data_IF_121565852924
#
_entry.id   IF_121565852924
#
_cell.length_a   1.000
_cell.length_b   1.000
_cell.length_c   1.000
_cell.angle_alpha   90.00
_cell.angle_beta   90.00
_cell.angle_gamma   90.00
#
_symmetry.space_group_name_H-M   'P 1'
#
loop_
_entity.id
_entity.type
_entity.pdbx_description
1 polymer ?
#
# COMPACT_ATOMS: atom_id res chain seq x y z
N UNK A 1 -1.78 -23.11 -3.23
CA UNK A 1 -2.68 -22.19 -2.13
C UNK A 1 -2.13 -20.36 -2.46
N UNK A 2 -3.19 -19.41 -3.44
CA UNK A 2 -2.65 -18.49 -3.74
C UNK A 2 -2.61 -17.42 -2.35
N UNK A 3 -1.37 -17.00 -1.54
CA UNK A 3 -1.28 -16.11 -0.27
C UNK A 3 -2.04 -14.65 -1.26
N UNK A 4 -2.93 -14.55 -0.37
CA UNK A 4 -3.79 -12.88 -0.22
C UNK A 4 -4.86 -12.68 -1.65
N UNK A 5 -4.89 -14.16 -2.47
CA UNK A 5 -5.82 -13.96 -3.64
C UNK A 5 -4.38 -13.51 -4.80
N UNK A 6 -3.97 -13.08 -4.52
CA UNK A 6 -2.94 -12.58 -6.00
C UNK A 6 -3.14 -13.91 -7.23
N UNK A 7 -2.76 -13.40 -8.54
CA UNK A 7 -3.11 -14.76 -9.61
C UNK A 7 -1.66 -14.67 -9.32
N UNK A 8 -1.46 -16.25 -9.36
CA UNK A 8 0.05 -17.40 -9.86
C UNK A 8 0.82 -16.48 -10.85
N UNK A 9 -0.33 -16.13 -12.31
CA UNK A 9 0.75 -15.41 -13.42
C UNK A 9 1.54 -14.74 -13.50
N UNK A 10 0.49 -13.59 -12.01
CA UNK A 10 0.76 -12.63 -11.97
C UNK A 10 1.99 -12.51 -10.81
N UNK A 11 2.74 -13.64 -10.28
CA UNK A 11 3.75 -13.49 -9.29
C UNK A 11 5.32 -14.02 -10.18
N UNK A 12 6.55 -13.36 -9.65
CA UNK A 12 7.31 -13.16 -9.95
C UNK A 12 8.33 -14.34 -9.21
N UNK A 13 9.20 -14.83 -10.01
CA UNK A 13 10.12 -16.27 -9.49
C UNK A 13 10.56 -15.48 -7.38
N UNK A 14 10.48 -14.66 -7.26
CA UNK A 14 10.90 -14.19 -6.03
C UNK A 14 9.68 -13.64 -5.26
N UNK A 15 8.67 -14.05 -5.94
CA UNK A 15 7.32 -13.85 -4.90
C UNK A 15 7.08 -12.70 -5.21
N UNK A 16 5.90 -12.18 -4.24
CA UNK A 16 4.88 -11.06 -4.19
C UNK A 16 5.99 -9.79 -2.96
N UNK A 17 6.43 -8.71 -3.18
CA UNK A 17 6.96 -7.78 -2.59
C UNK A 17 6.34 -6.87 -2.68
N UNK A 18 5.94 -6.85 -0.74
CA UNK A 18 4.42 -6.04 -0.69
C UNK A 18 5.14 -4.83 0.50
N UNK A 19 4.79 -3.84 -0.18
CA UNK A 19 5.84 -2.22 0.59
C UNK A 19 4.90 -2.26 2.39
N UNK A 20 5.75 -1.69 3.16
CA UNK A 20 5.15 -1.42 4.82
C UNK A 20 6.21 -0.17 5.30
N UNK A 21 4.96 0.54 5.67
CA UNK A 21 5.91 1.74 6.46
C UNK A 21 6.19 1.21 7.97
N UNK A 22 7.19 1.51 8.58
CA UNK A 22 7.55 1.67 10.26
C UNK A 22 8.07 2.94 10.47
N UNK A 23 7.42 3.24 11.66
CA UNK A 23 8.20 4.18 12.65
C UNK A 23 8.96 3.93 13.61
N UNK A 24 10.24 4.44 13.50
CA UNK A 24 11.11 3.61 14.52
C UNK A 24 11.64 4.85 15.47
N UNK A 25 11.63 4.30 16.87
CA UNK A 25 11.93 5.39 18.09
C UNK A 25 14.12 4.98 18.04
N UNK A 26 14.85 5.57 17.68
CA UNK A 26 15.88 5.24 17.82
C UNK A 26 16.20 4.96 19.29
N UNK A 27 17.28 4.26 19.74
CA UNK A 27 17.71 3.63 20.99
C UNK A 27 18.78 4.11 20.92
N UNK A 28 19.73 4.41 22.02
CA UNK A 28 21.18 4.55 22.54
C UNK A 28 21.75 3.68 23.29
N UNK A 29 22.84 3.58 22.90
CA UNK A 29 23.89 3.98 21.87
C UNK A 29 23.76 3.52 20.30
N UNK A 30 23.17 2.65 20.05
CA UNK A 30 22.81 2.36 18.64
C UNK A 30 21.55 1.32 19.08
N UNK A 31 20.44 0.94 17.46
CA UNK A 31 19.04 0.47 17.22
C UNK A 31 18.35 1.26 17.62
N UNK A 32 16.94 0.40 16.88
CA UNK A 32 15.59 1.15 16.98
C UNK A 32 14.81 0.36 18.00
N UNK A 33 13.41 0.65 18.15
CA UNK A 33 12.03 0.15 18.56
C UNK A 33 11.04 0.71 17.61
N UNK A 34 10.67 -0.48 16.59
CA UNK A 34 9.26 -0.31 16.48
C UNK A 34 7.92 0.58 17.39
N UNK A 35 7.65 1.75 17.34
CA UNK A 35 6.40 1.69 17.91
C UNK A 35 5.36 2.06 16.94
N UNK A 36 5.17 1.68 15.56
CA UNK A 36 3.93 1.94 14.89
C UNK A 36 4.46 1.45 13.51
N UNK A 37 3.75 0.21 13.01
CA UNK A 37 3.73 0.05 11.23
C UNK A 37 2.83 -0.36 10.79
N UNK A 38 3.01 0.02 9.51
CA UNK A 38 1.44 -0.21 8.64
C UNK A 38 2.02 -1.48 7.37
N UNK A 39 1.12 -2.00 6.96
CA UNK A 39 1.85 -3.18 6.08
C UNK A 39 0.35 -2.87 4.73
N UNK A 40 0.56 -3.03 3.63
CA UNK A 40 -0.41 -2.85 2.58
C UNK A 40 -0.93 -4.25 2.44
N UNK A 41 -0.19 -5.31 2.88
CA UNK A 41 -0.98 -6.80 3.18
C UNK A 41 -1.86 -6.70 3.64
N UNK A 42 -2.24 -5.89 4.58
CA UNK A 42 -3.50 -5.96 5.51
C UNK A 42 -4.48 -5.59 5.16
N UNK A 43 -4.48 -4.56 4.05
CA UNK A 43 -5.34 -3.48 3.33
C UNK A 43 -5.96 -4.19 1.68
N UNK A 44 -5.45 -5.43 1.34
CA UNK A 44 -5.83 -6.02 0.58
C UNK A 44 -7.40 -6.27 0.04
N UNK A 45 -7.68 -6.10 -1.58
CA UNK A 45 -9.08 -6.77 -2.24
C UNK A 45 -8.37 -7.81 -3.28
N UNK A 46 -9.32 -9.01 -3.32
CA UNK A 46 -8.86 -9.74 -4.67
C UNK A 46 -10.41 -10.42 -5.07
N UNK A 47 -10.70 -10.19 -6.13
CA UNK A 47 -11.74 -11.04 -7.06
C UNK A 47 -11.67 -12.34 -6.81
N UNK A 48 -10.08 -13.08 -6.72
CA UNK A 48 -9.69 -14.75 -6.45
C UNK A 48 -10.63 -15.17 -4.99
N UNK A 49 -10.58 -14.24 -3.83
CA UNK A 49 -10.67 -14.24 -2.71
C UNK A 49 -8.92 -14.48 -2.23
N UNK A 50 -8.90 -15.18 -1.29
CA UNK A 50 -8.12 -16.04 -0.64
C UNK A 50 -7.97 -15.62 1.07
N UNK A 51 -6.19 -15.92 1.79
CA UNK A 51 -6.14 -15.74 3.20
C UNK A 51 -4.75 -15.20 3.49
N UNK A 52 -4.98 -13.68 3.76
CA UNK A 52 -3.88 -13.07 4.25
C UNK A 52 -3.79 -13.07 5.52
N UNK A 53 -3.06 -13.35 6.21
CA UNK A 53 -2.29 -13.11 7.58
C UNK A 53 -3.75 -13.91 8.71
N UNK A 54 -3.91 -15.18 8.40
CA UNK A 54 -4.83 -16.08 8.72
C UNK A 54 -6.68 -15.54 8.61
N UNK A 55 -6.52 -14.37 7.95
CA UNK A 55 -7.90 -13.66 7.77
C UNK A 55 -8.83 -13.68 6.11
N UNK A 56 -10.12 -14.29 5.49
CA UNK A 56 -10.14 -14.31 4.94
C UNK A 56 -9.94 -12.87 4.05
N UNK A 57 -9.08 -12.99 2.86
CA UNK A 57 -9.14 -11.49 1.78
C UNK A 57 -10.56 -10.83 1.28
N UNK A 58 -11.04 -10.08 1.19
CA UNK A 58 -12.69 -9.48 0.95
C UNK A 58 -12.14 -9.64 -0.91
N UNK A 59 -13.57 -9.71 -1.51
CA UNK A 59 -13.83 -10.01 -3.30
C UNK A 59 -14.30 -8.70 -3.73
N UNK A 60 -14.17 -7.05 -2.69
CA UNK A 60 -15.11 -6.22 -3.70
C UNK A 60 -13.91 -5.47 -3.93
N UNK A 61 -13.02 -5.60 -5.23
CA UNK A 61 -11.92 -5.14 -5.62
C UNK A 61 -12.35 -3.49 -6.08
N UNK A 62 -13.60 -3.22 -5.68
CA UNK A 62 -13.91 -1.68 -6.15
C UNK A 62 -14.11 -0.79 -4.78
N UNK A 63 -14.08 -1.34 -3.92
CA UNK A 63 -13.75 -0.48 -2.28
C UNK A 63 -12.38 0.19 -2.58
N UNK A 64 -12.81 1.34 -2.43
CA UNK A 64 -11.74 2.49 -2.70
C UNK A 64 -10.71 2.41 -1.71
N UNK A 65 -11.19 1.85 -0.02
CA UNK A 65 -10.32 1.94 0.80
C UNK A 65 -9.37 0.55 0.74
N UNK A 66 -9.41 -0.18 -0.31
CA UNK A 66 -8.46 -0.99 -0.50
C UNK A 66 -7.25 -1.35 -1.46
N UNK A 67 -6.13 -2.07 -1.56
CA UNK A 67 -5.69 -2.46 -2.82
C UNK A 67 -6.03 -3.54 -3.88
N UNK A 68 -6.18 -3.41 -4.77
CA UNK A 68 -6.74 -5.02 -5.79
C UNK A 68 -5.38 -5.25 -5.84
N UNK A 69 -5.08 -6.50 -5.58
CA UNK A 69 -4.06 -7.11 -5.58
C UNK A 69 -3.21 -7.70 -6.71
N UNK A 70 -4.24 -7.53 -7.72
CA UNK A 70 -4.10 -8.09 -9.28
C UNK A 70 -4.12 -7.40 -9.97
N UNK A 71 -4.05 -5.98 -9.55
CA UNK A 71 -3.70 -4.60 -11.04
C UNK A 71 -2.38 -4.22 -10.67
N UNK A 72 -2.01 -4.86 -12.12
CA UNK A 72 -0.31 -4.02 -12.28
C UNK A 72 -0.53 -3.27 -13.69
N UNK A 73 -0.74 -1.75 -13.14
CA UNK A 73 -0.64 -0.98 -15.00
C UNK A 73 0.26 -1.34 -15.77
N UNK A 74 0.29 -2.04 -16.61
CA UNK A 74 1.13 -2.66 -17.52
C UNK A 74 1.66 -1.74 -18.60
N UNK A 75 1.41 -0.45 -18.36
CA UNK A 75 1.69 0.52 -19.62
C UNK A 75 3.05 0.77 -19.45
N UNK A 76 3.43 0.84 -18.15
CA UNK A 76 4.54 1.68 -17.62
C UNK A 76 5.91 0.87 -17.70
N UNK A 77 5.93 -0.81 -18.26
CA UNK A 77 6.75 -1.53 -18.82
C UNK A 77 7.32 -1.79 -20.00
N UNK A 78 7.94 -1.03 -20.70
CA UNK A 78 9.09 -1.39 -21.59
C UNK A 78 9.87 -2.62 -21.24
N UNK A 79 9.83 -2.85 -20.01
CA UNK A 79 10.66 -4.03 -19.44
C UNK A 79 9.81 -5.52 -18.86
N UNK A 80 8.25 -5.90 -19.48
CA UNK A 80 7.62 -6.80 -19.39
C UNK A 80 8.50 -8.18 -19.56
N UNK A 81 10.07 -8.13 -19.86
CA UNK A 81 10.45 -9.15 -20.01
C UNK A 81 11.77 -9.05 -18.40
N UNK A 82 11.31 -8.56 -17.92
CA UNK A 82 11.75 -8.66 -16.38
C UNK A 82 10.92 -9.00 -15.14
N UNK A 83 11.53 -10.60 -15.31
CA UNK A 83 10.38 -11.22 -14.00
C UNK A 83 10.41 -10.73 -12.66
N UNK A 84 11.34 -9.65 -12.55
CA UNK A 84 11.41 -9.21 -11.28
C UNK A 84 10.33 -7.99 -10.90
N UNK A 85 9.91 -7.14 -12.26
CA UNK A 85 8.58 -6.36 -12.12
C UNK A 85 7.27 -7.21 -11.58
N UNK A 86 7.15 -8.63 -12.06
CA UNK A 86 5.66 -9.32 -10.87
C UNK A 86 6.17 -9.16 -9.52
N UNK A 87 7.31 -8.73 -9.17
CA UNK A 87 7.77 -9.12 -7.83
C UNK A 87 7.30 -8.12 -6.87
N UNK A 88 7.60 -7.06 -7.73
CA UNK A 88 7.70 -5.35 -7.35
C UNK A 88 6.54 -4.70 -7.37
N UNK A 89 5.33 -4.80 -6.89
CA UNK A 89 4.09 -4.93 -7.19
C UNK A 89 3.76 -2.97 -6.94
N UNK A 90 3.75 -2.66 -6.38
CA UNK A 90 4.01 -1.42 -5.46
C UNK A 90 4.84 -0.12 -6.05
N UNK A 91 6.06 -0.39 -5.55
CA UNK A 91 7.20 0.11 -5.80
C UNK A 91 6.88 1.30 -5.03
N UNK A 92 6.67 1.49 -3.57
CA UNK A 92 6.70 2.91 -2.53
C UNK A 92 7.47 3.66 -3.13
N UNK A 93 7.79 4.69 -3.73
CA UNK A 93 8.40 5.34 -3.93
C UNK A 93 8.90 6.73 -2.63
N UNK A 94 8.18 7.19 -2.48
CA UNK A 94 8.08 8.07 -1.79
C UNK A 94 7.20 8.54 -0.50
N UNK A 95 7.24 8.76 0.68
CA UNK A 95 6.63 8.80 1.53
C UNK A 95 6.83 10.09 2.94
N UNK A 96 5.79 11.13 3.20
CA UNK A 96 5.70 12.31 3.77
C UNK A 96 4.56 12.32 4.77
N UNK A 97 4.75 12.80 6.37
CA UNK A 97 4.51 13.27 7.15
C UNK A 97 3.70 14.26 7.85
N UNK A 98 2.65 13.97 7.52
CA UNK A 98 1.78 15.67 8.42
C UNK A 98 1.37 15.52 9.46
N UNK A 99 2.17 16.16 10.62
CA UNK A 99 2.10 16.37 11.97
C UNK A 99 0.34 17.16 12.43
N UNK A 100 0.08 17.89 11.22
CA UNK A 100 -1.74 18.64 11.90
C UNK A 100 -2.29 17.57 11.71
N UNK A 101 -2.09 16.66 10.65
CA UNK A 101 -3.79 15.67 10.34
C UNK A 101 -3.17 14.61 10.85
N UNK A 102 -1.84 13.84 11.41
CA UNK A 102 -1.44 12.59 11.42
C UNK A 102 -1.58 11.57 10.51
N UNK A 103 -1.27 12.06 8.99
CA UNK A 103 -1.72 11.37 8.24
C UNK A 103 -0.20 11.16 7.55
N UNK A 104 0.04 10.09 6.68
CA UNK A 104 1.03 9.77 5.88
C UNK A 104 0.69 9.68 4.23
N UNK A 105 1.16 10.47 3.67
CA UNK A 105 1.25 10.29 1.92
C UNK A 105 2.25 9.28 1.44
N UNK A 106 1.86 8.28 0.99
CA UNK A 106 2.74 8.00 -0.10
C UNK A 106 2.38 7.45 -1.47
N UNK A 107 3.34 7.15 -2.41
CA UNK A 107 2.95 7.32 -3.67
C UNK A 107 3.33 5.31 -4.23
N UNK A 108 2.35 5.35 -5.59
CA UNK A 108 3.02 4.07 -6.00
C UNK A 108 2.95 4.08 -7.11
N UNK A 109 4.49 4.19 -7.88
CA UNK A 109 4.26 4.43 -9.55
C UNK A 109 4.12 3.42 -10.24
N UNK A 110 3.70 1.90 -9.72
CA UNK A 110 3.57 0.84 -10.40
C UNK A 110 2.44 0.83 -10.73
N UNK A 111 1.16 0.99 -10.07
CA UNK A 111 0.21 1.63 -9.69
C UNK A 111 -0.48 2.98 -10.23
N UNK A 112 0.17 4.09 -10.42
CA UNK A 112 -0.01 5.45 -10.98
C UNK A 112 -0.76 5.73 -9.99
N UNK A 113 -1.10 5.99 -8.89
CA UNK A 113 -1.73 6.66 -7.51
C UNK A 113 -1.23 7.12 -6.41
N UNK A 114 -1.24 7.90 -5.77
CA UNK A 114 -1.00 8.56 -4.63
C UNK A 114 -1.99 7.87 -3.43
N UNK A 115 -1.46 7.94 -2.34
CA UNK A 115 -2.34 7.20 -1.12
C UNK A 115 -2.49 8.41 0.11
N UNK A 116 -3.70 8.24 0.56
CA UNK A 116 -3.50 8.58 2.34
C UNK A 116 -3.59 8.27 3.21
N UNK A 117 -2.94 7.65 4.34
CA UNK A 117 -2.95 6.73 5.50
C UNK A 117 -2.85 7.21 6.65
N UNK A 118 -3.81 6.85 7.63
CA UNK A 118 -4.08 7.00 9.11
C UNK A 118 -2.91 7.10 9.50
N UNK A 119 -2.42 7.96 10.19
CA UNK A 119 -1.41 7.74 11.03
C UNK A 119 -2.09 7.75 12.63
N UNK A 120 -2.87 8.09 13.05
CA UNK A 120 -3.74 8.30 14.58
C UNK A 120 -3.87 6.99 14.94
N UNK A 121 -3.59 5.80 14.02
CA UNK A 121 -4.06 4.45 15.03
C UNK A 121 -2.25 4.32 16.20
N UNK A 122 -1.25 5.45 15.92
CA UNK A 122 0.03 4.97 16.38
C UNK A 122 -0.81 5.45 17.85
N UNK A 123 -0.15 4.15 18.74
CA UNK A 123 -0.27 4.45 20.59
C UNK A 123 1.11 4.57 20.68
N UNK A 124 1.65 5.50 21.31
CA UNK A 124 3.01 5.29 21.95
C UNK A 124 3.26 4.75 23.33
N UNK A 125 2.37 4.36 24.28
CA UNK A 125 1.94 4.34 25.25
C UNK A 125 1.73 2.33 25.53
N UNK A 126 1.22 1.86 24.18
CA UNK A 126 1.23 0.64 23.75
C UNK A 126 1.30 0.41 22.36
N UNK A 127 2.50 0.54 22.03
CA UNK A 127 2.70 -0.22 20.67
C UNK A 127 1.76 -1.07 19.78
N UNK A 128 1.91 -1.68 20.29
CA UNK A 128 1.35 -3.17 19.44
C UNK A 128 -0.29 -3.34 19.48
N UNK A 129 -0.97 -2.60 20.62
CA UNK A 129 -2.37 -1.88 19.83
C UNK A 129 -2.64 -0.82 19.04
N UNK A 130 -1.66 0.12 18.95
CA UNK A 130 -1.53 0.86 17.57
C UNK A 130 -0.91 -0.03 16.16
N UNK A 131 -0.18 -1.20 16.52
CA UNK A 131 -0.08 -1.97 15.40
C UNK A 131 -1.27 -2.46 14.65
N UNK A 132 -1.96 -3.20 15.97
CA UNK A 132 -3.06 -4.31 15.49
C UNK A 132 -4.11 -3.40 15.26
N UNK A 133 -4.87 -1.83 15.80
CA UNK A 133 -4.88 -0.77 14.92
C UNK A 133 -5.14 -0.67 13.27
N UNK A 134 -3.93 -0.01 13.58
CA UNK A 134 -3.40 -0.33 11.41
C UNK A 134 -3.74 -0.88 10.93
N UNK A 135 -3.46 -2.04 11.50
CA UNK A 135 -3.63 -3.71 10.89
C UNK A 135 -5.24 -4.00 10.25
N UNK A 136 -5.64 -3.12 10.66
CA UNK A 136 -7.43 -3.24 10.94
C UNK A 136 -8.04 -2.13 10.04
N UNK A 137 -9.41 -2.05 9.91
CA UNK A 137 -9.91 -0.73 9.07
C UNK A 137 -9.53 0.67 9.11
N UNK A 138 -8.76 0.61 10.69
CA UNK A 138 -8.52 1.89 11.01
C UNK A 138 -7.46 2.74 10.05
N UNK A 139 -6.50 1.76 9.55
CA UNK A 139 -5.36 1.90 8.72
C UNK A 139 -5.89 1.53 7.24
N UNK A 140 -6.96 1.42 7.00
CA UNK A 140 -7.37 1.41 5.54
C UNK A 140 -7.32 2.95 4.29
N UNK A 141 -7.02 2.50 3.90
CA UNK A 141 -6.71 4.07 2.52
C UNK A 141 -7.60 5.05 3.21
N UNK A 142 -7.16 6.31 3.41
CA UNK A 142 -8.35 7.43 3.82
C UNK A 142 -8.90 8.02 2.20
N UNK A 143 -7.66 8.90 1.42
CA UNK A 143 -7.99 8.63 0.26
C UNK A 143 -7.10 8.64 -0.65
N UNK A 144 -7.53 8.09 -2.30
CA UNK A 144 -5.94 7.81 -3.41
C UNK A 144 -6.90 8.63 -4.53
N UNK A 145 -5.65 8.91 -5.25
CA UNK A 145 -5.78 9.47 -6.17
C UNK A 145 -4.91 9.21 -7.79
N UNK A 146 -5.19 9.27 -8.81
CA UNK A 146 -4.17 9.22 -10.04
C UNK A 146 -4.79 8.05 -11.10
N UNK A 147 -5.25 6.92 -10.68
CA UNK A 147 -5.69 5.81 -11.65
C UNK A 147 -7.22 4.90 -10.80
N UNK A 148 -8.57 5.64 -11.85
CA UNK A 148 -9.23 5.19 -10.95
C UNK A 148 -9.40 4.10 -11.47
N UNK A 149 -8.64 3.52 -12.23
CA UNK A 149 -9.09 2.14 -12.75
C UNK A 149 -8.51 0.87 -11.59
N UNK A 150 -7.95 1.43 -11.22
CA UNK A 150 -6.61 0.47 -10.25
C UNK A 150 -8.00 0.06 -8.95
N UNK A 151 -9.31 0.68 -8.90
CA UNK A 151 -10.10 0.22 -8.20
C UNK A 151 -11.34 0.32 -8.34
N UNK A 152 -11.42 0.10 -10.03
CA UNK A 152 -13.25 -0.07 -10.96
C UNK A 152 -13.62 1.21 -10.79
N UNK A 153 -13.46 2.89 -10.38
CA UNK A 153 -14.15 3.48 -10.41
C UNK A 153 -13.63 4.22 -11.48
N UNK A 154 -13.49 4.23 -12.96
CA UNK A 154 -12.78 4.23 -13.94
C UNK A 154 -11.84 3.83 -15.18
N UNK A 155 -11.70 4.49 -16.33
CA UNK A 155 -10.96 3.47 -17.09
C UNK A 155 -9.38 3.74 -17.33
N UNK A 156 -8.96 3.67 -18.45
CA UNK A 156 -7.85 3.85 -18.53
C UNK A 156 -7.26 5.47 -18.92
N UNK A 157 -8.37 6.32 -19.61
CA UNK A 157 -8.46 7.36 -20.17
C UNK A 157 -8.72 8.33 -19.12
N UNK A 158 -8.89 7.59 -17.52
CA UNK A 158 -9.59 8.67 -16.56
C UNK A 158 -8.07 8.98 -15.62
N UNK A 159 -7.16 7.95 -16.09
CA UNK A 159 -5.39 7.95 -15.47
C UNK A 159 -5.32 9.51 -15.57
N UNK A 160 -4.34 9.77 -14.43
CA UNK A 160 -3.80 11.23 -14.13
C UNK A 160 -2.14 11.25 -13.49
N UNK A 161 -2.17 9.86 -13.19
CA UNK A 161 -0.62 10.03 -12.80
C UNK A 161 -0.21 8.31 -13.52
N UNK A 162 1.73 8.97 -13.76
CA UNK A 162 2.05 7.66 -14.79
C UNK A 162 3.57 7.62 -14.12
N UNK A 163 3.73 6.74 -13.36
CA UNK A 163 5.40 6.63 -12.93
C UNK A 163 5.52 7.60 -12.23
N UNK A 164 4.69 8.71 -11.08
CA UNK A 164 4.73 9.55 -10.14
C UNK A 164 5.72 9.23 -9.07
N UNK A 165 6.97 10.07 -8.30
CA UNK A 165 7.94 10.16 -7.20
C UNK A 165 7.65 11.25 -6.93
N UNK A 166 8.16 11.21 -5.68
CA UNK A 166 8.22 12.47 -4.89
C UNK A 166 7.18 13.23 -3.90
N UNK A 167 6.40 12.33 -3.78
CA UNK A 167 4.97 13.12 -3.37
C UNK A 167 5.52 12.97 -2.01
N UNK A 168 5.06 14.68 -1.40
CA UNK A 168 4.75 15.88 -0.38
C UNK A 168 3.91 16.52 0.04
N UNK A 169 3.66 17.06 1.54
CA UNK A 169 2.37 17.98 1.59
C UNK A 169 3.28 19.06 1.27
N UNK A 170 2.13 19.94 0.11
CA UNK A 170 3.01 22.02 0.34
C UNK A 170 3.03 22.40 1.30
N UNK A 171 1.78 22.35 2.25
CA UNK A 171 2.07 22.84 3.36
C UNK A 171 0.92 21.87 4.24
N UNK A 172 0.97 22.21 5.76
CA UNK A 172 0.30 21.31 6.67
C UNK A 172 -1.29 21.60 6.46
N UNK A 173 -1.95 20.90 6.04
CA UNK A 173 -3.47 20.48 5.93
C UNK A 173 -4.19 21.46 6.36
#
# INVERSE_FOLDING_TARGET
>A
TVHGGRDPEGVGPEGLWVDSILELKPTRPEGAEIVWEWHAWDHIASELGGIANGKPVPTDITNPKKFNINYIDLNHTSNFQNPDFYSDWMHTNAIDYNPKLDQIAIDSPNIGEFYIIDHSTANYDDPQAGIDAAAGPAGDILYRWGNPKAYGAGEKADQKLYFEHDIHWIEPG
#
